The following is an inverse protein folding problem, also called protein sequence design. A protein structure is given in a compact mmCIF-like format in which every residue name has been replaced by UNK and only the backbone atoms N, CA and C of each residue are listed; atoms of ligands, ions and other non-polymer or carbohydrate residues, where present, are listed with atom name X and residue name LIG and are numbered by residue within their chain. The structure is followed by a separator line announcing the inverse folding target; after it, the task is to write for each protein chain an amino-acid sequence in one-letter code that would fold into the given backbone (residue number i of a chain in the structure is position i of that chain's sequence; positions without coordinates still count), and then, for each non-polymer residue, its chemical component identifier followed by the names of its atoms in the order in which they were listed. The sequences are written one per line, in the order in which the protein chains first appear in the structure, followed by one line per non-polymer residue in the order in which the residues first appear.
data_IF_203042091250
#
_entry.id   IF_203042091250
#
_cell.length_a   1.000
_cell.length_b   1.000
_cell.length_c   1.000
_cell.angle_alpha   90.00
_cell.angle_beta   90.00
_cell.angle_gamma   90.00
#
_symmetry.space_group_name_H-M   'P 1'
#
loop_
_entity.id
_entity.type
_entity.pdbx_description
1 polymer ?
#
# COMPACT_ATOMS: atom_id res chain seq x y z
N UNK A 1 13.40 1.10 15.75
CA UNK A 1 12.67 2.12 15.69
C UNK A 1 11.72 1.55 14.68
N UNK A 2 10.18 0.87 15.46
CA UNK A 2 9.56 0.75 14.46
C UNK A 2 8.13 1.80 13.66
N UNK A 3 8.64 2.19 12.49
CA UNK A 3 7.47 2.92 11.71
C UNK A 3 6.53 2.69 11.76
N UNK A 4 5.52 2.53 12.89
CA UNK A 4 4.27 2.35 12.73
C UNK A 4 3.61 3.59 12.16
N UNK A 5 3.32 3.84 10.69
CA UNK A 5 2.47 5.00 9.80
C UNK A 5 1.00 4.67 10.58
N UNK A 6 0.69 5.01 11.39
CA UNK A 6 -0.42 4.87 12.11
C UNK A 6 -1.84 5.41 11.20
N UNK A 7 -1.48 6.30 10.00
CA UNK A 7 -2.63 6.45 9.25
C UNK A 7 -2.56 5.82 8.14
N UNK A 8 -1.50 4.96 7.67
CA UNK A 8 -1.23 3.84 6.73
C UNK A 8 -2.39 2.77 7.35
N UNK A 9 -2.34 2.26 8.45
CA UNK A 9 -3.08 1.38 8.97
C UNK A 9 -4.64 1.77 9.20
N UNK A 10 -4.76 3.04 9.40
CA UNK A 10 -6.31 3.63 9.71
C UNK A 10 -6.77 3.64 8.36
N UNK A 11 -6.03 4.44 7.17
CA UNK A 11 -6.57 3.90 5.58
C UNK A 11 -7.03 2.60 5.27
N UNK A 12 -6.15 1.31 5.54
CA UNK A 12 -6.30 0.48 5.26
C UNK A 12 -7.42 -0.12 5.78
N UNK A 13 -7.77 0.06 6.89
CA UNK A 13 -8.95 -0.73 8.22
C UNK A 13 -10.53 0.59 7.48
N UNK A 14 -9.95 1.60 7.50
CA UNK A 14 -11.25 2.73 7.21
C UNK A 14 -11.83 1.99 5.62
N UNK A 15 -10.86 1.97 4.70
CA UNK A 15 -11.54 1.26 3.45
C UNK A 15 -12.19 0.35 3.28
N UNK A 16 -11.40 -0.97 4.04
CA UNK A 16 -12.11 -1.99 3.96
C UNK A 16 -12.72 -1.96 4.98
N UNK A 17 -13.48 -1.66 5.79
CA UNK A 17 -15.03 -1.26 6.74
C UNK A 17 -15.99 -0.86 5.81
N UNK A 18 -15.53 -0.04 4.89
CA UNK A 18 -16.66 0.59 3.71
C UNK A 18 -16.85 0.09 2.48
N UNK A 19 -15.99 -1.28 2.41
CA UNK A 19 -15.79 -1.42 1.07
C UNK A 19 -15.48 -2.97 1.40
N UNK A 20 -16.66 -4.45 1.62
CA UNK A 20 -16.44 -5.52 2.17
C UNK A 20 -15.47 -6.25 1.12
N UNK A 21 -16.18 -6.20 -0.34
CA UNK A 21 -15.45 -6.96 -1.48
C UNK A 21 -14.76 -5.89 -2.25
N UNK A 22 -14.09 -5.08 -1.56
CA UNK A 22 -12.96 -4.42 -2.67
C UNK A 22 -12.10 -4.85 -2.84
N UNK A 23 -11.26 -4.99 -4.54
CA UNK A 23 -10.28 -5.75 -5.01
C UNK A 23 -9.29 -4.57 -4.79
N UNK A 24 -8.05 -5.75 -4.64
CA UNK A 24 -6.80 -5.44 -3.74
C UNK A 24 -6.32 -4.30 -4.11
N UNK A 25 -6.12 -4.11 -5.80
CA UNK A 25 -5.57 -2.99 -6.29
C UNK A 25 -6.35 -1.28 -6.28
N UNK A 26 -7.58 -1.48 -5.95
CA UNK A 26 -8.50 -0.09 -5.52
C UNK A 26 -7.97 0.31 -3.92
N UNK A 27 -7.89 -0.94 -3.13
CA UNK A 27 -6.77 -0.26 -1.51
C UNK A 27 -5.21 -0.07 -1.89
N UNK A 28 -4.73 -0.87 -3.16
CA UNK A 28 -3.44 -0.36 -3.35
C UNK A 28 -3.61 1.37 -3.85
N UNK A 29 -4.54 1.87 -4.79
CA UNK A 29 -4.41 2.88 -5.51
C UNK A 29 -4.70 4.08 -4.07
N UNK A 30 -5.77 3.49 -2.91
CA UNK A 30 -6.41 4.47 -1.91
C UNK A 30 -4.83 4.45 -1.41
N UNK A 31 -3.89 3.77 -0.88
CA UNK A 31 -3.06 4.09 -0.05
C UNK A 31 -1.67 4.64 -0.89
N UNK A 32 -1.98 4.76 -2.36
CA UNK A 32 -0.83 4.92 -3.13
C UNK A 32 0.02 6.32 -2.38
N UNK A 33 -0.08 7.33 -2.05
CA UNK A 33 0.21 8.54 -1.54
C UNK A 33 1.30 8.21 -0.44
N UNK A 34 0.60 7.06 1.05
CA UNK A 34 1.30 6.73 1.71
C UNK A 34 2.50 5.94 1.39
N UNK A 35 2.23 5.02 0.09
CA UNK A 35 3.59 4.00 -0.31
C UNK A 35 4.68 5.12 -0.83
N UNK A 36 4.25 6.09 -1.54
CA UNK A 36 5.00 6.86 -2.39
C UNK A 36 6.33 7.67 -1.29
N UNK A 37 5.29 8.37 0.07
CA UNK A 37 5.96 8.34 0.99
C UNK A 37 7.13 7.54 1.39
N UNK A 38 6.85 6.75 1.93
CA UNK A 38 7.68 5.36 2.58
C UNK A 38 8.88 5.18 1.90
N UNK A 39 8.35 5.48 0.05
CA UNK A 39 9.75 5.32 -0.79
C UNK A 39 10.87 6.34 -0.80
N UNK A 40 9.94 7.90 -0.98
CA UNK A 40 10.65 8.83 -1.00
C UNK A 40 11.65 9.03 0.84
N UNK A 41 11.08 8.22 1.66
CA UNK A 41 11.58 8.36 2.77
C UNK A 41 12.92 7.36 2.93
N UNK A 42 13.15 6.42 2.11
CA UNK A 42 14.75 5.99 1.82
C UNK A 42 14.22 4.28 1.67
N UNK A 43 12.47 3.74 1.86
CA UNK A 43 12.50 2.53 1.60
C UNK A 43 12.46 1.91 0.04
N UNK A 44 12.61 0.65 0.35
CA UNK A 44 12.53 0.10 -1.36
C UNK A 44 11.44 -0.88 -1.10
N UNK A 45 10.65 -0.89 -2.55
CA UNK A 45 9.42 -0.84 -2.59
C UNK A 45 9.21 -2.62 -2.40
N UNK A 46 10.40 -3.29 -1.99
CA UNK A 46 9.92 -4.76 -1.52
C UNK A 46 9.76 -4.75 -0.04
N UNK A 47 10.69 -3.91 0.74
CA UNK A 47 10.54 -3.63 2.04
C UNK A 47 9.14 -2.91 2.50
N UNK A 48 8.17 -1.87 1.56
CA UNK A 48 6.99 -1.37 1.53
C UNK A 48 6.40 -2.82 1.97
N UNK A 49 6.55 -3.75 0.58
CA UNK A 49 5.63 -4.87 0.31
C UNK A 49 5.85 -5.51 1.26
N UNK A 50 6.29 -5.67 2.09
CA UNK A 50 6.45 -6.77 3.49
C UNK A 50 6.29 -6.37 4.60
N UNK A 51 5.90 -4.89 4.41
CA UNK A 51 5.15 -4.22 5.74
C UNK A 51 3.99 -4.22 5.40
N UNK A 52 3.04 -4.34 4.40
CA UNK A 52 1.95 -4.35 4.32
C UNK A 52 0.97 -5.44 4.85
N UNK A 53 1.20 -6.60 5.45
CA UNK A 53 0.67 -7.65 5.86
C UNK A 53 0.33 -7.11 7.82
N UNK A 54 2.01 -7.04 7.96
CA UNK A 54 1.32 -5.33 9.57
C UNK A 54 0.50 -4.35 9.64
N UNK A 55 0.05 -3.83 8.37
CA UNK A 55 -1.34 -2.91 8.13
C UNK A 55 -2.19 -3.34 7.74
N UNK A 56 -2.40 -4.92 7.40
CA UNK A 56 -4.02 -6.02 7.40
C UNK A 56 -4.01 -5.99 5.53
N UNK A 57 -2.82 -5.92 5.21
CA UNK A 57 -2.81 -5.61 3.85
C UNK A 57 -2.46 -6.76 3.05
N UNK A 58 -2.91 -7.64 2.44
CA UNK A 58 -1.78 -9.12 2.27
C UNK A 58 -2.61 -8.81 0.20
N UNK A 59 -0.99 -9.03 -0.35
CA UNK A 59 -0.53 -8.65 -1.19
C UNK A 59 0.47 -9.13 -2.46
N UNK A 60 0.42 -9.96 -3.28
CA UNK A 60 0.90 -10.95 -4.52
C UNK A 60 2.19 -9.70 -5.22
N UNK A 61 3.03 -10.33 -5.25
CA UNK A 61 4.35 -9.99 -5.95
C UNK A 61 4.11 -9.34 -7.23
N UNK A 62 3.24 -10.21 -7.70
CA UNK A 62 2.37 -10.29 -9.55
C UNK A 62 1.34 -8.58 -9.30
N UNK A 63 0.93 -8.31 -8.04
CA UNK A 63 -0.40 -7.37 -8.13
C UNK A 63 0.22 -5.99 -7.66
N UNK A 64 1.53 -6.57 -7.14
CA UNK A 64 2.37 -5.03 -6.44
C UNK A 64 2.74 -4.54 -7.67
N UNK A 65 3.57 -5.42 -8.86
CA UNK A 65 4.32 -5.12 -9.30
C UNK A 65 3.08 -4.81 -10.95
N UNK A 66 2.14 -4.81 -10.88
CA UNK A 66 1.27 -4.26 -11.99
C UNK A 66 0.49 -2.92 -11.11
N UNK A 67 0.72 -2.71 -9.64
CA UNK A 67 0.23 -1.47 -9.50
C UNK A 67 1.22 -0.64 -9.77
N UNK A 68 2.54 -0.75 -9.43
CA UNK A 68 4.08 0.02 -9.51
C UNK A 68 3.91 0.32 -11.10
N UNK A 69 3.94 -0.73 -11.84
CA UNK A 69 3.65 -0.03 -13.45
C UNK A 69 2.43 0.86 -13.77
N UNK A 70 1.50 0.90 -13.41
CA UNK A 70 0.37 1.77 -13.32
C UNK A 70 1.00 2.91 -13.01
N UNK A 71 0.96 3.22 -12.01
CA UNK A 71 1.66 4.78 -11.37
C UNK A 71 2.78 5.30 -11.79
N UNK A 72 3.43 4.29 -12.05
CA UNK A 72 4.60 5.34 -13.59
C UNK A 72 4.17 5.70 -14.67
N UNK A 73 3.20 4.69 -15.39
CA UNK A 73 2.50 5.61 -16.55
C UNK A 73 1.39 7.15 -16.44
N UNK A 74 1.81 7.17 -14.86
CA UNK A 74 0.85 8.40 -14.45
C UNK A 74 1.99 9.57 -14.32
N UNK A 75 3.07 9.35 -14.32
CA UNK A 75 4.25 10.66 -14.40
C UNK A 75 4.24 11.21 -15.79
#
# INVERSE_FOLDING_TARGET
MMYKNKRLQEKITQFSLQNPNYKKNAMLNHIQDDLFEMKSSGMSWNAIMDALPAYGLMVSDSSFKKFLKKSREQE
#
